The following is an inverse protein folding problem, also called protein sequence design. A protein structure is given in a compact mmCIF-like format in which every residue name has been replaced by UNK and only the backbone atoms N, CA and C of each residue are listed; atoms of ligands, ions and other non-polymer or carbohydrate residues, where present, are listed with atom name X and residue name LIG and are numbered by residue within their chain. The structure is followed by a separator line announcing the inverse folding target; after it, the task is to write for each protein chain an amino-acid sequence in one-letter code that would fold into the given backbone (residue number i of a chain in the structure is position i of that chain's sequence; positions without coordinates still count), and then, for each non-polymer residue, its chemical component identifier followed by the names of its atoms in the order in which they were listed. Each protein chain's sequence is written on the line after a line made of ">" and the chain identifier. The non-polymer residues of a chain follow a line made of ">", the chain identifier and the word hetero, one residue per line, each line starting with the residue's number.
data_IF_963042768977
#
_entry.id   IF_963042768977
#
_cell.length_a   1.000
_cell.length_b   1.000
_cell.length_c   1.000
_cell.angle_alpha   90.00
_cell.angle_beta   90.00
_cell.angle_gamma   90.00
#
_symmetry.space_group_name_H-M   'P 1'
#
loop_
_entity.id
_entity.type
_entity.pdbx_description
1 polymer ?
#
# COMPACT_ATOMS: atom_id res chain seq x y z
N UNK A 1 -42.63 13.61 28.55
CA UNK A 1 -42.20 12.94 26.95
C UNK A 1 -41.46 12.65 26.95
N UNK A 2 -40.96 11.32 26.25
CA UNK A 2 -39.80 11.11 26.09
C UNK A 2 -38.94 11.47 24.63
N UNK A 3 -37.42 12.08 23.97
CA UNK A 3 -36.93 12.76 22.96
C UNK A 3 -37.53 12.30 21.73
N UNK A 4 -37.57 12.61 20.96
CA UNK A 4 -37.79 12.21 19.92
C UNK A 4 -36.68 12.09 19.17
N UNK A 5 -36.14 10.31 18.91
CA UNK A 5 -35.17 10.02 17.90
C UNK A 5 -35.10 10.77 17.08
N UNK A 6 -34.13 11.54 16.67
CA UNK A 6 -33.76 12.12 15.74
C UNK A 6 -33.29 11.20 14.58
N UNK A 7 -34.01 10.65 13.58
CA UNK A 7 -33.55 9.71 12.53
C UNK A 7 -32.39 10.04 11.83
N UNK A 8 -30.84 9.06 12.38
CA UNK A 8 -29.80 8.99 12.19
C UNK A 8 -29.87 9.01 10.85
N UNK A 9 -29.29 10.27 9.82
CA UNK A 9 -29.31 10.24 8.87
C UNK A 9 -27.87 9.55 8.02
N UNK A 10 -28.65 8.35 6.96
CA UNK A 10 -27.24 7.58 6.64
C UNK A 10 -25.59 7.97 6.09
N UNK A 11 -24.82 7.05 7.19
CA UNK A 11 -23.70 8.04 7.09
C UNK A 11 -23.20 8.25 5.21
N UNK A 12 -23.79 7.72 4.26
CA UNK A 12 -23.41 7.48 2.44
C UNK A 12 -24.71 8.95 2.01
N UNK A 13 -25.16 9.15 2.93
CA UNK A 13 -26.41 10.82 2.36
C UNK A 13 -25.62 11.76 3.14
N UNK A 14 -25.08 11.49 4.34
CA UNK A 14 -24.42 12.79 4.91
C UNK A 14 -22.62 13.09 4.40
N UNK A 15 -22.50 11.98 3.16
CA UNK A 15 -21.10 11.86 2.44
C UNK A 15 -21.57 13.04 0.93
N UNK A 16 -22.41 12.32 0.80
CA UNK A 16 -23.11 13.06 -0.61
C UNK A 16 -23.94 14.31 -0.72
N UNK A 17 -24.32 14.66 0.58
CA UNK A 17 -24.61 16.09 1.24
C UNK A 17 -23.27 17.26 0.96
N UNK A 18 -22.13 16.90 1.99
CA UNK A 18 -21.12 17.21 1.92
C UNK A 18 -20.22 18.03 0.71
N UNK A 19 -20.66 17.73 -0.35
CA UNK A 19 -20.14 17.74 -0.98
C UNK A 19 -18.51 18.30 -1.69
N UNK A 20 -17.74 18.70 -2.57
CA UNK A 20 -16.56 18.48 -2.83
C UNK A 20 -15.69 19.89 -2.13
N UNK A 21 -16.29 20.26 -0.86
CA UNK A 21 -15.68 21.02 -0.34
C UNK A 21 -14.43 20.83 0.60
N UNK A 22 -13.43 21.07 -0.63
CA UNK A 22 -12.16 20.89 -0.29
C UNK A 22 -11.67 21.61 1.47
N UNK A 23 -11.31 21.05 2.49
CA UNK A 23 -10.52 21.34 3.71
C UNK A 23 -9.15 21.46 3.53
N UNK A 24 -8.27 22.39 3.41
CA UNK A 24 -7.09 22.15 3.49
C UNK A 24 -6.75 21.59 4.67
N UNK A 25 -7.23 21.93 5.88
CA UNK A 25 -6.85 21.61 7.02
C UNK A 25 -6.90 19.82 7.36
N UNK A 26 -7.79 18.91 7.04
CA UNK A 26 -8.67 17.71 6.65
C UNK A 26 -7.41 17.10 5.48
N UNK A 27 -7.27 17.59 4.41
CA UNK A 27 -5.84 17.18 3.43
C UNK A 27 -5.18 16.93 3.80
N UNK A 28 -4.06 18.48 4.75
CA UNK A 28 -3.50 18.20 5.08
C UNK A 28 -2.71 16.97 6.29
N UNK A 29 -3.70 16.56 7.23
CA UNK A 29 -3.97 15.71 8.35
C UNK A 29 -3.75 14.39 7.18
N UNK A 30 -4.82 14.09 6.36
CA UNK A 30 -4.60 12.56 5.73
C UNK A 30 -3.52 12.88 4.94
N UNK A 31 -2.69 13.93 4.48
CA UNK A 31 -1.28 13.18 3.74
C UNK A 31 -0.23 13.41 4.73
N UNK A 32 -0.25 13.85 5.61
CA UNK A 32 0.80 13.21 6.76
C UNK A 32 0.48 12.28 7.47
N UNK A 33 -0.68 11.66 7.59
CA UNK A 33 -0.98 10.07 8.10
C UNK A 33 -0.85 8.82 6.74
N UNK A 34 -1.07 9.59 5.88
CA UNK A 34 -0.38 8.97 4.45
C UNK A 34 1.04 8.14 4.54
N UNK A 35 1.82 9.65 4.43
CA UNK A 35 3.28 9.40 5.03
C UNK A 35 3.71 8.67 5.83
N UNK A 36 3.25 8.61 6.59
CA UNK A 36 3.56 8.41 8.22
C UNK A 36 3.48 6.34 8.35
N UNK A 37 2.27 6.37 7.28
CA UNK A 37 1.91 4.66 6.90
C UNK A 37 2.56 3.85 5.85
N UNK A 38 2.48 5.34 5.09
CA UNK A 38 3.66 4.64 3.89
C UNK A 38 5.40 4.35 4.10
N UNK A 39 5.81 5.41 5.19
CA UNK A 39 6.62 4.72 5.44
C UNK A 39 7.04 3.37 6.43
N UNK A 40 6.30 3.56 7.38
CA UNK A 40 6.35 1.98 8.14
C UNK A 40 6.28 1.05 7.05
N UNK A 41 5.26 1.02 6.15
CA UNK A 41 5.53 -0.16 5.28
C UNK A 41 6.82 -0.29 4.72
N UNK A 42 7.23 1.12 4.28
CA UNK A 42 8.60 0.69 3.70
C UNK A 42 9.90 0.32 4.32
N UNK A 43 9.58 0.29 5.68
CA UNK A 43 10.57 -0.26 6.83
C UNK A 43 10.40 -1.57 7.36
N UNK A 44 8.98 -1.66 7.15
CA UNK A 44 8.65 -3.64 7.34
C UNK A 44 9.22 -4.21 5.74
N UNK A 45 9.10 -4.26 4.63
CA UNK A 45 9.39 -4.54 3.28
C UNK A 45 10.46 -4.52 3.89
N UNK A 46 11.60 -3.84 4.05
CA UNK A 46 13.06 -3.79 4.12
C UNK A 46 13.15 -4.83 5.78
N UNK A 47 12.80 -4.96 6.40
CA UNK A 47 12.82 -5.91 7.04
C UNK A 47 12.57 -7.27 6.98
N UNK A 48 11.47 -7.30 6.32
CA UNK A 48 11.22 -8.64 5.19
C UNK A 48 12.46 -8.97 4.45
N UNK A 49 12.72 -8.22 3.79
CA UNK A 49 13.73 -8.97 2.87
C UNK A 49 15.09 -8.86 3.76
N UNK A 50 15.58 -8.43 4.66
CA UNK A 50 16.49 -8.93 5.82
C UNK A 50 16.04 -10.34 6.21
N UNK A 51 15.03 -10.76 7.01
CA UNK A 51 14.78 -11.90 7.34
C UNK A 51 14.57 -12.52 6.16
N UNK A 52 14.25 -12.67 4.71
CA UNK A 52 14.72 -13.54 3.49
C UNK A 52 15.66 -13.96 3.46
N UNK A 53 17.22 -12.81 3.65
CA UNK A 53 18.36 -12.89 3.46
C UNK A 53 18.99 -13.92 4.10
N UNK A 54 18.48 -13.85 5.96
CA UNK A 54 18.71 -15.00 6.88
C UNK A 54 18.50 -16.34 6.73
N UNK A 55 16.95 -16.79 6.35
CA UNK A 55 16.28 -17.92 5.65
C UNK A 55 17.03 -18.33 4.79
N UNK A 56 17.80 -17.68 3.62
CA UNK A 56 18.25 -18.42 2.10
C UNK A 56 19.89 -18.70 3.09
N UNK A 57 20.26 -18.21 4.25
CA UNK A 57 21.44 -18.58 4.47
C UNK A 57 22.47 -17.23 3.57
N UNK A 58 21.70 -16.03 3.28
CA UNK A 58 22.81 -15.02 2.83
C UNK A 58 22.76 -13.95 3.74
N UNK A 59 23.69 -13.45 3.84
CA UNK A 59 23.65 -12.41 4.90
C UNK A 59 23.97 -10.86 4.41
N UNK A 60 22.64 -10.50 4.40
CA UNK A 60 22.10 -9.32 3.64
C UNK A 60 22.01 -8.04 5.34
N UNK A 61 22.85 -6.87 4.90
CA UNK A 61 22.99 -6.06 6.15
C UNK A 61 22.29 -4.32 5.16
N UNK A 62 21.50 -4.14 5.69
CA UNK A 62 20.33 -3.12 5.29
C UNK A 62 20.37 -2.00 6.04
N UNK A 63 20.68 -0.80 5.46
CA UNK A 63 20.84 0.51 6.40
C UNK A 63 19.94 1.74 5.32
N UNK A 64 18.81 2.31 6.02
CA UNK A 64 18.61 3.40 5.35
C UNK A 64 18.09 4.97 5.71
N UNK A 65 18.80 5.94 5.29
CA UNK A 65 18.64 7.18 5.92
C UNK A 65 17.22 7.60 5.28
N UNK A 66 16.33 8.32 6.23
CA UNK A 66 15.55 9.55 4.76
C UNK A 66 15.93 10.82 6.01
N UNK A 67 16.17 11.74 5.07
CA UNK A 67 16.16 13.38 5.43
C UNK A 67 15.11 14.00 5.23
N UNK A 68 13.85 15.04 5.99
CA UNK A 68 13.22 15.56 5.63
C UNK A 68 13.05 16.83 5.88
N UNK A 69 12.96 18.17 5.19
CA UNK A 69 13.30 19.23 5.79
C UNK A 69 11.42 19.92 5.78
N UNK A 70 11.65 20.95 6.73
CA UNK A 70 10.09 20.98 7.23
C UNK A 70 10.27 22.56 6.46
N UNK A 71 9.02 22.96 5.92
CA UNK A 71 8.67 23.63 5.29
C UNK A 71 8.67 25.05 6.33
N UNK A 72 9.53 26.34 6.29
CA UNK A 72 9.72 27.74 6.89
C UNK A 72 10.73 28.09 7.28
N UNK A 73 10.51 29.12 8.07
CA UNK A 73 11.37 30.01 8.41
C UNK A 73 13.14 29.36 9.44
N UNK A 74 12.43 28.76 10.16
CA UNK A 74 13.17 27.77 10.92
C UNK A 74 13.43 26.15 10.95
N UNK A 75 13.05 25.30 9.52
CA UNK A 75 12.75 24.20 8.96
C UNK A 75 14.18 23.41 9.60
N UNK A 76 14.34 23.10 10.78
CA UNK A 76 15.14 21.84 11.03
C UNK A 76 15.18 20.56 10.12
N UNK A 77 16.11 19.96 9.33
CA UNK A 77 16.43 18.92 9.05
C UNK A 77 16.41 17.63 10.04
N UNK A 78 15.26 16.49 9.21
CA UNK A 78 14.86 15.51 10.35
C UNK A 78 15.71 14.30 9.63
N UNK A 79 16.30 13.78 10.93
CA UNK A 79 16.85 12.25 9.85
C UNK A 79 15.57 10.77 10.80
N UNK A 80 15.42 10.26 10.00
CA UNK A 80 14.88 8.95 10.12
C UNK A 80 15.35 7.74 9.67
N UNK A 81 16.07 6.90 10.50
CA UNK A 81 17.13 6.42 9.88
C UNK A 81 15.93 4.38 10.23
N UNK A 82 16.60 3.34 9.87
CA UNK A 82 16.77 1.91 9.94
C UNK A 82 17.90 1.34 9.45
N UNK A 83 18.24 0.58 11.07
CA UNK A 83 19.13 -0.38 10.71
C UNK A 83 19.10 -1.92 11.27
N UNK A 84 18.89 -3.04 10.03
CA UNK A 84 19.10 -4.64 10.56
C UNK A 84 20.16 -4.59 11.52
N UNK A 85 21.03 -4.17 11.85
CA UNK A 85 22.00 -4.10 12.94
C UNK A 85 22.70 -3.74 14.04
N UNK A 86 21.36 -3.02 14.63
CA UNK A 86 22.09 -1.68 15.55
C UNK A 86 22.46 -1.97 16.88
N UNK A 87 23.29 -2.81 17.04
CA UNK A 87 24.09 -3.00 17.61
C UNK A 87 25.62 -3.37 17.11
N UNK A 88 25.74 -3.27 16.11
CA UNK A 88 26.93 -3.78 14.84
C UNK A 88 27.55 -1.99 14.52
N UNK A 89 29.02 -2.35 14.25
CA UNK A 89 29.15 -0.85 13.57
C UNK A 89 29.83 -1.05 12.63
N UNK A 90 28.71 -1.36 11.25
CA UNK A 90 28.86 -1.93 9.87
C UNK A 90 28.55 -1.13 8.86
N UNK A 91 28.25 0.30 9.44
CA UNK A 91 27.39 0.73 8.34
C UNK A 91 28.26 1.76 7.13
N UNK A 92 28.93 1.46 6.75
CA UNK A 92 30.56 2.05 5.70
C UNK A 92 29.98 3.79 5.84
N UNK A 93 31.39 4.14 5.73
CA UNK A 93 30.87 5.52 5.34
C UNK A 93 30.74 5.63 3.61
N UNK A 94 30.51 6.86 3.26
CA UNK A 94 30.03 7.23 2.01
C UNK A 94 31.50 6.88 0.79
N UNK A 95 32.28 7.06 1.15
CA UNK A 95 33.68 6.96 0.52
C UNK A 95 33.84 5.33 0.33
N UNK A 96 33.90 4.63 1.19
CA UNK A 96 34.40 2.86 0.80
C UNK A 96 33.02 2.65 0.05
N UNK A 97 31.65 3.11 0.26
CA UNK A 97 30.31 2.50 -0.45
C UNK A 97 30.64 2.97 -1.86
N UNK A 98 31.79 4.27 -1.76
CA UNK A 98 31.80 4.90 -3.52
C UNK A 98 32.76 4.00 -4.35
N UNK A 99 33.77 3.46 -3.20
CA UNK A 99 35.12 2.58 -3.87
C UNK A 99 34.65 0.76 -3.66
N UNK A 100 33.30 0.75 -3.52
CA UNK A 100 33.40 -1.02 -3.66
C UNK A 100 32.99 -1.07 -5.42
N UNK A 101 34.06 -0.75 -5.59
CA UNK A 101 33.79 -2.25 -6.95
C UNK A 101 34.00 -3.62 -7.16
N UNK A 102 33.14 -4.07 -7.93
CA UNK A 102 32.03 -3.46 -8.87
C UNK A 102 30.85 -3.05 -8.02
N UNK A 103 30.30 -2.18 -8.25
CA UNK A 103 28.68 -1.88 -7.48
C UNK A 103 28.14 -2.74 -8.77
N UNK A 104 27.52 -4.21 -7.89
CA UNK A 104 26.80 -4.92 -9.23
C UNK A 104 25.05 -4.40 -9.26
N UNK A 105 24.71 -3.58 -9.22
CA UNK A 105 23.34 -3.13 -9.04
C UNK A 105 22.85 -1.99 -8.42
N UNK A 106 22.75 -0.83 -9.35
CA UNK A 106 22.28 0.58 -8.72
C UNK A 106 20.75 0.61 -9.31
N UNK A 107 19.89 1.04 -8.18
CA UNK A 107 18.49 1.67 -8.42
C UNK A 107 18.28 3.08 -8.44
N UNK A 108 17.66 3.83 -9.04
CA UNK A 108 17.73 5.41 -9.20
C UNK A 108 16.19 5.33 -9.60
N UNK A 109 15.77 6.62 -9.10
CA UNK A 109 14.07 6.82 -9.30
C UNK A 109 13.69 6.69 -10.64
N UNK A 110 14.65 6.87 -11.87
CA UNK A 110 14.65 6.01 -12.93
C UNK A 110 13.90 4.93 -13.34
N UNK A 111 14.44 3.40 -12.24
CA UNK A 111 14.23 2.48 -12.29
C UNK A 111 12.71 2.31 -12.29
N UNK A 112 12.25 2.69 -11.45
CA UNK A 112 10.75 2.87 -10.81
C UNK A 112 9.83 3.53 -11.89
N UNK A 113 10.44 4.67 -13.06
CA UNK A 113 9.39 5.04 -14.24
C UNK A 113 9.57 3.95 -14.76
N UNK A 114 7.65 2.99 -14.79
CA UNK A 114 7.36 2.36 -15.76
C UNK A 114 7.54 3.04 -17.18
N UNK A 115 8.29 1.88 -18.06
CA UNK A 115 8.05 2.44 -19.22
C UNK A 115 6.63 1.75 -19.43
N UNK A 116 6.07 3.03 -19.88
CA UNK A 116 4.54 3.32 -20.53
C UNK A 116 5.02 1.79 -21.64
N UNK A 117 3.99 0.94 -21.21
CA UNK A 117 4.15 -0.24 -22.58
C UNK A 117 3.19 0.16 -23.18
N UNK A 118 3.56 0.76 -24.46
CA UNK A 118 3.13 0.97 -25.45
C UNK A 118 2.58 -0.22 -25.47
N UNK A 119 0.99 0.20 -25.85
CA UNK A 119 0.72 -0.99 -26.11
C UNK A 119 0.69 -0.91 -27.64
N UNK A 120 1.04 -2.01 -28.17
CA UNK A 120 1.28 -1.94 -29.73
C UNK A 120 -0.09 -2.83 -29.86
N UNK A 121 -0.28 -1.51 -30.75
CA UNK A 121 -2.08 -1.82 -31.38
C UNK A 121 -1.46 -2.41 -32.61
N UNK A 122 -1.49 -4.00 -32.38
CA UNK A 122 -1.28 -4.35 -33.32
C UNK A 122 -2.46 -5.13 -33.71
N UNK A 123 -2.91 -4.65 -34.99
CA UNK A 123 -4.08 -5.31 -36.08
C UNK A 123 -4.91 -6.14 -35.59
N UNK A 124 -6.15 -5.96 -35.71
CA UNK A 124 -7.51 -6.47 -36.10
C UNK A 124 -8.29 -7.31 -35.36
N UNK A 125 -9.72 -6.49 -35.11
CA UNK A 125 -10.71 -7.27 -34.04
C UNK A 125 -12.13 -6.18 -33.53
N UNK A 126 -12.69 -5.39 -34.44
CA UNK A 126 -13.76 -4.90 -34.14
C UNK A 126 -15.00 -6.11 -33.71
N UNK A 127 -14.16 -6.75 -32.11
CA UNK A 127 -15.59 -7.48 -31.02
C UNK A 127 -15.18 -7.48 -30.19
N UNK A 128 -16.14 -7.35 -29.32
CA UNK A 128 -15.98 -7.54 -27.62
C UNK A 128 -15.72 -6.67 -26.54
N UNK A 129 -15.69 -5.30 -26.60
CA UNK A 129 -15.91 -4.52 -25.42
C UNK A 129 -16.98 -4.69 -24.58
N UNK A 130 -17.01 -5.80 -23.98
CA UNK A 130 -17.97 -6.20 -22.89
C UNK A 130 -17.59 -7.80 -22.48
N UNK A 131 -16.27 -7.73 -22.09
CA UNK A 131 -15.83 -8.98 -20.96
C UNK A 131 -15.90 -8.79 -19.68
N UNK A 132 -17.33 -9.19 -19.00
CA UNK A 132 -17.70 -9.63 -17.77
C UNK A 132 -16.28 -9.87 -16.60
N UNK A 133 -16.92 -8.48 -15.80
CA UNK A 133 -16.07 -8.67 -14.57
C UNK A 133 -16.29 -10.57 -14.17
N UNK A 134 -14.71 -11.20 -14.37
CA UNK A 134 -14.92 -12.85 -13.96
C UNK A 134 -14.68 -12.96 -12.46
N UNK A 135 -15.91 -13.34 -11.80
CA UNK A 135 -15.79 -13.95 -10.48
C UNK A 135 -14.90 -14.30 -10.83
N UNK A 136 -13.65 -14.77 -9.45
CA UNK A 136 -12.23 -15.31 -8.94
C UNK A 136 -13.04 -17.09 -8.85
N UNK A 137 -14.54 -17.25 -8.14
CA UNK A 137 -14.82 -18.55 -7.68
C UNK A 137 -16.87 -18.47 -8.75
N UNK A 138 -17.09 -19.42 -8.40
CA UNK A 138 -18.47 -19.74 -8.65
C UNK A 138 -19.04 -20.06 -7.19
N UNK A 139 -20.19 -19.55 -6.92
CA UNK A 139 -20.97 -19.98 -5.93
C UNK A 139 -21.82 -21.24 -6.38
N UNK A 140 -21.70 -22.15 -5.65
CA UNK A 140 -22.51 -23.22 -5.91
C UNK A 140 -23.81 -22.64 -5.42
N UNK A 141 -25.01 -23.38 -6.53
CA UNK A 141 -26.32 -23.50 -5.87
C UNK A 141 -25.95 -24.53 -4.44
N UNK A 142 -27.20 -23.88 -3.66
CA UNK A 142 -27.04 -25.24 -2.37
C UNK A 142 -27.95 -26.17 -2.98
N UNK A 143 -27.89 -27.45 -2.97
CA UNK A 143 -28.97 -28.35 -3.68
C UNK A 143 -30.00 -28.35 -2.91
N UNK A 144 -31.24 -28.61 -3.50
CA UNK A 144 -32.39 -28.26 -3.79
C UNK A 144 -32.54 -29.70 -2.93
N UNK A 145 -32.82 -29.65 -1.82
CA UNK A 145 -33.37 -30.94 -0.97
C UNK A 145 -34.90 -31.34 -1.04
N UNK A 146 -35.47 -32.03 -1.90
CA UNK A 146 -36.14 -32.66 -1.84
C UNK A 146 -36.29 -33.31 -0.59
N UNK A 147 -36.90 -33.00 0.68
CA UNK A 147 -37.23 -33.76 1.74
C UNK A 147 -38.74 -34.15 1.26
N UNK A 148 -38.64 -35.57 1.26
CA UNK A 148 -40.04 -36.66 1.37
C UNK A 148 -40.85 -35.95 2.53
N UNK A 149 -41.97 -35.41 2.30
CA UNK A 149 -43.04 -35.44 3.11
C UNK A 149 -42.76 -35.75 4.46
N UNK A 150 -42.32 -34.72 5.80
CA UNK A 150 -42.69 -34.88 6.75
C UNK A 150 -44.23 -35.10 7.33
N UNK A 151 -43.91 -36.31 8.01
CA UNK A 151 -45.64 -36.22 8.30
C UNK A 151 -46.29 -35.14 9.18
N UNK A 152 -47.54 -34.81 8.81
CA UNK A 152 -48.21 -33.95 9.73
C UNK A 152 -48.84 -34.65 10.74
N UNK A 153 -48.55 -34.50 12.18
CA UNK A 153 -49.31 -34.79 13.32
C UNK A 153 -50.41 -34.55 13.34
N UNK A 154 -51.57 -35.55 13.21
CA UNK A 154 -52.91 -35.19 13.19
C UNK A 154 -52.96 -34.59 15.26
#
# INVERSE_FOLDING_TARGET
>A
MPPRHQRSVPWREKRKARGPVFDPKKKAKADRERFRRGKEGSFKRLNDLYLDGLDTGRERRIYVVISSTLKGPHGSIQYVTYNSHPKENWIPPVDEVAEGWPKTEEWTPENFKRKEKKQVVNGDGEAKRRQSRKRLFTISQPPLWNLPQTPTLA
#
